data_IF_947504284886
#
_entry.id   IF_947504284886
#
_cell.length_a   1.000
_cell.length_b   1.000
_cell.length_c   1.000
_cell.angle_alpha   90.00
_cell.angle_beta   90.00
_cell.angle_gamma   90.00
#
_symmetry.space_group_name_H-M   'P 1'
#
loop_
_entity.id
_entity.type
_entity.pdbx_description
1 polymer ?
#
# COMPACT_ATOMS: atom_id res chain seq x y z
N UNK A 1 -2.58 -7.05 18.49
CA UNK A 1 -2.73 -6.45 17.56
C UNK A 1 -2.34 -5.03 17.53
N UNK A 2 -1.01 -4.10 18.72
CA UNK A 2 -0.31 -3.11 18.21
C UNK A 2 0.62 -3.54 17.32
N UNK A 3 1.37 -4.85 17.39
CA UNK A 3 2.32 -5.52 16.58
C UNK A 3 2.26 -5.43 15.06
N UNK A 4 1.05 -5.40 14.66
CA UNK A 4 0.58 -5.72 12.88
C UNK A 4 0.58 -4.21 12.54
N UNK A 5 0.16 -3.36 13.19
CA UNK A 5 0.05 -1.81 13.18
C UNK A 5 1.28 -1.05 12.89
N UNK A 6 2.29 -1.70 14.11
CA UNK A 6 3.60 -0.95 14.34
C UNK A 6 4.26 -1.06 12.91
N UNK A 7 4.99 0.23 12.43
CA UNK A 7 5.77 0.06 11.38
C UNK A 7 7.16 -1.05 11.62
N UNK A 8 7.57 -1.98 10.76
CA UNK A 8 8.56 -2.94 10.77
C UNK A 8 9.75 -2.64 11.51
N UNK A 9 10.29 -1.18 10.79
CA UNK A 9 11.20 -0.20 11.23
C UNK A 9 11.73 -0.14 12.67
N UNK A 10 10.37 0.13 13.43
CA UNK A 10 10.12 0.64 14.96
C UNK A 10 9.93 -0.37 15.82
N UNK A 11 9.79 -1.49 15.20
CA UNK A 11 9.89 -2.45 16.19
C UNK A 11 11.28 -3.49 16.66
N UNK A 12 11.02 -3.63 17.86
CA UNK A 12 12.04 -4.16 18.45
C UNK A 12 12.56 -5.63 17.97
N UNK A 13 13.62 -6.27 18.22
CA UNK A 13 14.28 -7.60 17.30
C UNK A 13 13.00 -8.57 18.12
N UNK A 14 12.98 -8.65 19.50
CA UNK A 14 12.00 -9.69 20.11
C UNK A 14 10.53 -9.39 19.74
N UNK A 15 10.29 -8.12 19.20
CA UNK A 15 8.78 -7.98 18.72
C UNK A 15 8.52 -8.37 17.23
N UNK A 16 9.58 -8.27 16.72
CA UNK A 16 9.45 -8.83 15.10
C UNK A 16 9.37 -10.40 14.97
N UNK A 17 10.28 -10.94 15.73
CA UNK A 17 10.18 -12.43 16.08
C UNK A 17 8.63 -12.80 16.75
N UNK A 18 8.17 -12.01 17.59
CA UNK A 18 6.88 -12.63 18.03
C UNK A 18 5.62 -12.42 16.71
N UNK A 19 6.11 -11.34 15.93
CA UNK A 19 5.18 -10.57 14.82
C UNK A 19 5.30 -11.86 13.62
N UNK A 20 6.54 -12.55 13.72
CA UNK A 20 6.89 -13.49 12.17
C UNK A 20 6.19 -14.75 12.37
N UNK A 21 6.54 -15.21 14.18
CA UNK A 21 5.81 -16.08 14.37
C UNK A 21 4.54 -16.13 14.10
N UNK A 22 3.79 -15.10 14.71
CA UNK A 22 2.52 -15.49 14.37
C UNK A 22 1.88 -15.15 12.93
N UNK A 23 2.18 -14.66 11.90
CA UNK A 23 2.36 -14.57 10.68
C UNK A 23 2.24 -15.97 10.14
N UNK A 24 3.72 -16.48 10.43
CA UNK A 24 3.87 -18.20 9.99
C UNK A 24 2.44 -18.78 10.11
N UNK A 25 1.97 -18.75 11.61
CA UNK A 25 0.93 -19.63 12.07
C UNK A 25 -0.61 -19.03 11.49
N UNK A 26 -0.22 -17.91 10.62
CA UNK A 26 -1.40 -17.25 10.34
C UNK A 26 -1.09 -16.89 8.57
N UNK A 27 -1.33 -17.88 7.51
CA UNK A 27 -0.53 -17.57 6.25
C UNK A 27 -1.75 -16.55 5.38
N UNK A 28 -2.89 -16.53 5.75
CA UNK A 28 -3.99 -15.75 5.10
C UNK A 28 -3.81 -13.84 5.89
N UNK A 29 -3.08 -14.09 6.41
CA UNK A 29 -2.91 -12.76 7.78
C UNK A 29 -1.90 -12.31 7.03
N UNK A 30 -0.57 -13.47 6.65
CA UNK A 30 0.35 -13.22 6.43
C UNK A 30 0.28 -12.24 4.75
N UNK A 31 0.05 -13.00 3.92
CA UNK A 31 -0.52 -12.21 2.60
C UNK A 31 -0.99 -11.38 2.92
N UNK A 32 -1.95 -10.51 3.73
CA UNK A 32 -2.83 -9.24 3.68
C UNK A 32 -1.29 -8.13 4.32
N UNK A 33 -1.23 -8.88 5.47
CA UNK A 33 0.13 -8.21 6.21
C UNK A 33 1.48 -7.55 5.03
N UNK A 34 1.59 -8.67 4.52
CA UNK A 34 2.91 -8.35 4.06
C UNK A 34 2.08 -7.58 1.88
N UNK A 35 0.99 -7.56 1.81
CA UNK A 35 0.42 -6.51 1.27
C UNK A 35 0.45 -5.44 1.14
N UNK A 36 0.21 -5.38 2.72
CA UNK A 36 -0.24 -3.79 3.14
C UNK A 36 1.38 -3.50 3.22
N UNK A 37 2.25 -4.25 3.64
CA UNK A 37 3.66 -3.25 3.61
C UNK A 37 4.16 -2.83 2.22
N UNK A 38 3.92 -3.67 1.42
CA UNK A 38 4.22 -3.63 -0.49
C UNK A 38 3.54 -2.03 -0.83
N UNK A 39 2.16 -1.81 -0.11
CA UNK A 39 1.84 -0.48 -0.57
C UNK A 39 2.45 0.46 -0.18
N UNK A 40 2.67 0.03 1.30
CA UNK A 40 3.11 1.27 2.47
C UNK A 40 4.34 1.59 1.65
N UNK A 41 5.19 0.75 1.40
CA UNK A 41 6.60 1.38 0.73
C UNK A 41 6.20 1.97 -0.64
N UNK A 42 5.61 1.67 -1.24
CA UNK A 42 5.12 2.63 -2.45
C UNK A 42 4.72 3.65 -2.52
N UNK A 43 3.84 4.13 -1.59
CA UNK A 43 3.82 5.76 -1.11
C UNK A 43 4.37 6.09 -0.36
N UNK A 44 5.68 5.13 0.08
CA UNK A 44 6.77 6.36 0.66
C UNK A 44 7.85 7.01 0.07
N UNK A 45 7.57 6.43 -1.69
CA UNK A 45 8.10 7.01 -2.76
C UNK A 45 7.66 8.40 -2.87
N UNK A 46 8.45 9.34 -3.06
CA UNK A 46 7.67 10.64 -4.03
C UNK A 46 8.65 11.87 -4.05
N UNK A 47 8.45 12.34 -5.57
CA UNK A 47 9.61 12.94 -6.30
C UNK A 47 10.40 12.36 -6.95
N UNK A 48 10.34 10.82 -7.43
CA UNK A 48 10.88 10.04 -7.95
C UNK A 48 11.12 10.26 -9.51
N UNK A 49 12.60 9.98 -10.15
CA UNK A 49 12.78 10.96 -11.38
C UNK A 49 12.04 10.35 -12.75
N UNK A 50 11.99 10.53 -14.16
CA UNK A 50 10.98 9.70 -14.94
C UNK A 50 11.23 8.46 -15.14
N UNK A 51 12.85 7.98 -15.08
CA UNK A 51 13.13 6.49 -15.08
C UNK A 51 12.87 5.79 -14.18
N UNK A 52 12.64 6.02 -13.18
CA UNK A 52 12.35 5.35 -12.10
C UNK A 52 10.67 5.08 -12.10
N UNK A 53 10.22 6.24 -12.36
CA UNK A 53 8.03 6.02 -12.83
C UNK A 53 8.34 4.76 -14.18
N UNK A 54 9.08 5.19 -14.72
CA UNK A 54 8.72 4.40 -15.96
C UNK A 54 8.87 2.58 -15.53
N UNK A 55 10.07 2.78 -14.73
CA UNK A 55 10.49 1.10 -14.46
C UNK A 55 9.20 0.53 -13.16
N UNK A 56 8.31 1.22 -12.05
CA UNK A 56 7.68 0.63 -10.97
C UNK A 56 5.85 0.80 -11.50
N UNK A 57 5.78 2.07 -12.57
CA UNK A 57 4.41 1.77 -13.20
C UNK A 57 4.00 0.60 -13.03
N UNK A 58 5.01 -0.15 -14.21
CA UNK A 58 4.27 -1.40 -14.56
C UNK A 58 4.22 -2.18 -13.41
N UNK A 59 4.78 -2.52 -12.51
CA UNK A 59 4.81 -3.60 -10.89
C UNK A 59 4.26 -2.71 -10.31
N UNK A 60 3.68 -1.70 -10.08
CA UNK A 60 2.16 -0.85 -9.79
C UNK A 60 0.97 -2.10 -10.22
N UNK A 61 0.80 -1.21 -12.03
CA UNK A 61 -0.34 -2.01 -12.41
C UNK A 61 -0.96 -3.61 -12.12
N UNK A 62 0.69 -4.51 -12.21
CA UNK A 62 0.53 -5.69 -11.87
C UNK A 62 -0.10 -6.28 -10.67
N UNK A 63 0.51 -5.70 -9.64
CA UNK A 63 0.25 -5.58 -8.17
C UNK A 63 -1.37 -5.41 -8.20
N UNK A 64 -1.80 -3.86 -8.87
CA UNK A 64 -3.84 -3.38 -8.69
C UNK A 64 -4.52 -4.97 -9.54
N UNK A 65 -3.90 -5.48 -10.42
CA UNK A 65 -4.69 -6.72 -10.91
C UNK A 65 -4.66 -7.83 -10.43
N UNK A 66 -3.15 -8.58 -9.50
CA UNK A 66 -3.08 -9.15 -9.18
C UNK A 66 -4.08 -9.31 -7.24
N UNK A 67 -4.79 -7.58 -6.78
CA UNK A 67 -5.61 -7.86 -5.76
C UNK A 67 -7.12 -8.07 -6.39
N UNK A 68 -7.08 -6.97 -7.86
CA UNK A 68 -8.55 -7.01 -8.18
C UNK A 68 -8.86 -8.82 -8.41
N UNK A 69 -7.81 -10.06 -8.75
CA UNK A 69 -8.13 -11.19 -8.49
C UNK A 69 -7.92 -11.78 -7.54
N UNK A 70 -7.88 -10.97 -6.54
CA UNK A 70 -7.75 -11.83 -5.27
C UNK A 70 -8.74 -12.74 -4.93
N UNK A 71 -8.92 -13.81 -4.26
CA UNK A 71 -10.00 -14.64 -3.89
C UNK A 71 -10.31 -14.21 -2.50
N UNK A 72 -9.84 -12.86 -1.62
CA UNK A 72 -10.06 -12.05 -0.33
C UNK A 72 -11.11 -11.04 -1.00
N UNK A 73 -12.29 -11.08 -0.95
CA UNK A 73 -13.10 -9.96 -1.17
C UNK A 73 -12.62 -8.36 -0.79
N UNK A 74 -12.06 -8.47 0.64
CA UNK A 74 -11.21 -7.51 0.92
C UNK A 74 -10.11 -6.79 0.32
N UNK A 75 -9.22 -7.80 -0.18
CA UNK A 75 -8.39 -7.65 -1.26
C UNK A 75 -8.75 -6.76 -2.63
N UNK A 76 -10.01 -8.06 -3.17
CA UNK A 76 -10.17 -7.41 -4.17
C UNK A 76 -11.15 -5.83 -4.12
N UNK A 77 -12.03 -5.52 -3.09
CA UNK A 77 -12.36 -4.30 -3.02
C UNK A 77 -10.95 -3.12 -3.36
N UNK A 78 -10.08 -3.58 -2.45
CA UNK A 78 -8.96 -2.00 -2.06
C UNK A 78 -8.08 -2.22 -3.65
N UNK A 79 -7.84 -3.26 -4.44
CA UNK A 79 -7.63 -3.20 -5.92
C UNK A 79 -8.32 -2.50 -6.88
N UNK A 80 -9.90 -2.34 -6.47
CA UNK A 80 -10.42 -1.31 -7.25
C UNK A 80 -10.23 0.06 -6.51
N UNK A 81 -10.31 0.05 -5.21
CA UNK A 81 -9.95 1.18 -5.07
C UNK A 81 -8.62 2.12 -5.27
N UNK A 82 -8.11 1.02 -5.35
CA UNK A 82 -6.74 1.85 -6.23
C UNK A 82 -6.01 1.88 -7.52
N UNK A 83 -6.79 1.17 -7.90
CA UNK A 83 -7.51 1.50 -9.59
C UNK A 83 -8.15 3.20 -9.96
N UNK A 84 -8.88 3.35 -9.06
CA UNK A 84 -9.78 4.51 -8.96
C UNK A 84 -8.51 5.91 -8.71
N UNK A 85 -7.78 5.38 -8.17
CA UNK A 85 -6.03 6.03 -7.40
C UNK A 85 -5.20 6.12 -8.11
N UNK A 86 -5.07 5.37 -9.04
CA UNK A 86 -3.38 4.96 -9.87
C UNK A 86 -2.91 5.93 -10.74
N UNK A 87 -3.96 7.38 -11.25
CA UNK A 87 -3.32 8.25 -11.80
C UNK A 87 -2.93 9.52 -10.88
N UNK A 88 -3.22 9.46 -9.12
CA UNK A 88 -2.64 10.31 -8.06
C UNK A 88 -1.72 9.67 -7.37
N UNK A 89 -1.56 8.50 -7.43
CA UNK A 89 -0.09 7.64 -7.04
C UNK A 89 0.81 7.45 -7.87
N UNK A 90 0.69 8.22 -9.17
CA UNK A 90 1.79 8.45 -10.02
C UNK A 90 1.92 9.32 -10.19
N UNK A 91 1.17 10.15 -9.85
CA UNK A 91 1.32 11.50 -9.74
C UNK A 91 2.01 12.19 -8.57
N UNK A 92 1.91 11.50 -7.63
CA UNK A 92 2.25 11.75 -5.98
C UNK A 92 4.09 11.31 -6.86
N UNK A 93 4.23 10.53 -7.17
CA UNK A 93 5.94 9.31 -7.79
C UNK A 93 6.32 10.95 -8.08
N UNK A 94 5.98 11.58 -9.25
CA UNK A 94 6.52 12.09 -10.20
C UNK A 94 6.71 13.45 -9.96
N UNK A 95 6.02 14.20 -8.90
CA UNK A 95 5.77 15.73 -8.74
C UNK A 95 6.24 15.70 -7.44
N UNK A 96 7.01 16.87 -6.96
CA UNK A 96 6.93 17.25 -5.85
C UNK A 96 6.37 18.45 -5.83
N UNK A 97 5.03 18.77 -5.45
CA UNK A 97 4.53 19.70 -5.02
C UNK A 97 2.82 19.68 -4.61
N UNK A 98 3.02 20.71 -3.64
CA UNK A 98 1.64 20.78 -2.25
C UNK A 98 0.73 19.82 -1.82
N UNK A 99 0.56 19.69 -0.93
CA UNK A 99 -0.43 19.06 0.10
C UNK A 99 -2.07 19.50 -0.78
N UNK A 100 -2.17 19.61 -1.74
CA UNK A 100 -3.53 20.07 -2.16
C UNK A 100 -3.63 18.72 -2.80
N UNK A 101 -2.74 17.59 -2.85
CA UNK A 101 -3.15 16.32 -4.30
C UNK A 101 -3.41 15.54 -2.84
N UNK A 102 -2.35 15.40 -1.81
CA UNK A 102 -3.35 14.82 -0.18
C UNK A 102 -3.99 15.39 0.06
N UNK A 103 -4.66 16.51 0.02
CA UNK A 103 -5.81 16.79 1.05
C UNK A 103 -6.98 16.43 -0.22
N UNK A 104 -6.88 16.37 -1.71
CA UNK A 104 -7.99 15.77 -2.50
C UNK A 104 -7.96 14.30 -2.37
N UNK A 105 -6.72 13.29 -1.73
CA UNK A 105 -6.94 11.78 -1.53
C UNK A 105 -7.60 11.90 0.05
N UNK A 106 -7.13 12.84 0.93
CA UNK A 106 -8.11 12.52 2.17
C UNK A 106 -9.43 13.03 1.99
N UNK A 107 -9.92 13.80 1.23
CA UNK A 107 -11.26 14.42 1.17
C UNK A 107 -11.64 13.47 0.26
N UNK A 108 -11.19 12.91 -0.81
CA UNK A 108 -12.28 11.89 -1.13
C UNK A 108 -12.21 10.70 -0.51
N UNK A 109 -10.95 9.72 0.01
CA UNK A 109 -11.11 8.62 1.08
C UNK A 109 -12.01 9.04 2.06
N UNK A 110 -12.26 10.22 2.92
CA UNK A 110 -13.70 10.40 3.68
C UNK A 110 -15.03 9.58 3.09
N UNK A 111 -15.19 10.39 1.67
CA UNK A 111 -16.31 9.92 1.06
C UNK A 111 -16.24 8.67 0.95
N UNK A 112 -15.55 7.94 0.57
CA UNK A 112 -15.54 6.25 0.13
C UNK A 112 -16.30 5.22 1.56
N UNK A 113 -16.30 6.36 2.30
CA UNK A 113 -16.71 5.69 4.17
C UNK A 113 -18.03 5.85 3.95
N UNK A 114 -19.41 6.60 3.28
CA UNK A 114 -20.47 6.65 3.21
C UNK A 114 -21.15 5.32 2.15
#
# INVERSE_FOLDING_TARGET
MALLRTRPDRLTPQQRLKRDAFLEDNPAIKAIYQFQQQVHALFLHKAMNKDWCKKMIPQFLNMLDDLKNSPFKALAALGKTFCQWQEEIVRMWRFRKSNDITEGFHRKMKLSHL
#
